data_IF_351769569547
#
_entry.id   IF_351769569547
#
_cell.length_a   1.000
_cell.length_b   1.000
_cell.length_c   1.000
_cell.angle_alpha   90.00
_cell.angle_beta   90.00
_cell.angle_gamma   90.00
#
_symmetry.space_group_name_H-M   'P 1'
#
loop_
_entity.id
_entity.type
_entity.pdbx_description
1 polymer ?
#
# COMPACT_ATOMS: atom_id res chain seq x y z
N UNK A 1 -22.72 -0.87 9.09
CA UNK A 1 -21.70 0.05 9.35
C UNK A 1 -20.62 -0.53 8.18
N UNK A 2 -20.19 0.90 8.08
CA UNK A 2 -18.82 1.20 6.64
C UNK A 2 -17.88 0.29 7.49
N UNK A 3 -17.06 -0.55 6.94
CA UNK A 3 -15.38 -0.76 7.20
C UNK A 3 -14.30 0.49 7.63
N UNK A 4 -13.37 0.29 8.73
CA UNK A 4 -11.87 0.95 8.38
C UNK A 4 -11.33 1.15 7.49
N UNK A 5 -10.58 1.80 6.72
CA UNK A 5 -9.77 1.95 5.97
C UNK A 5 -8.41 2.26 6.24
N UNK A 6 -7.26 1.48 5.99
CA UNK A 6 -6.07 1.50 6.45
C UNK A 6 -4.90 1.82 5.31
N UNK A 7 -4.60 2.67 5.19
CA UNK A 7 -3.38 3.62 4.29
C UNK A 7 -2.71 3.42 4.68
N UNK A 8 -1.38 2.56 4.25
CA UNK A 8 0.05 2.30 4.74
C UNK A 8 1.21 2.91 3.35
N UNK A 9 2.40 3.16 3.74
CA UNK A 9 3.62 2.75 3.04
C UNK A 9 3.82 1.91 1.94
N UNK A 10 4.34 1.38 1.51
CA UNK A 10 4.51 0.09 0.70
C UNK A 10 6.09 -0.30 0.65
N UNK A 11 6.51 -1.25 1.32
CA UNK A 11 7.85 -1.39 1.63
C UNK A 11 8.17 -3.50 1.30
N UNK A 12 7.17 -3.50 1.59
CA UNK A 12 6.98 -5.22 0.29
C UNK A 12 5.64 -5.90 -0.02
N UNK A 13 5.37 -7.31 -0.46
CA UNK A 13 4.33 -7.63 -0.28
C UNK A 13 3.67 -7.89 0.65
N UNK A 14 3.80 -8.10 1.80
CA UNK A 14 3.81 -8.30 3.14
C UNK A 14 3.07 -7.56 3.95
N UNK A 15 3.19 -6.22 3.39
CA UNK A 15 2.55 -4.94 4.37
C UNK A 15 1.15 -5.40 4.49
N UNK A 16 0.23 -5.63 3.40
CA UNK A 16 -1.16 -5.90 4.13
C UNK A 16 -1.44 -7.06 4.88
N UNK A 17 -0.48 -8.64 5.64
CA UNK A 17 -0.09 -9.43 5.95
C UNK A 17 -0.28 -9.18 7.24
N UNK A 18 1.09 -8.21 7.52
CA UNK A 18 1.54 -7.66 8.69
C UNK A 18 0.62 -6.71 9.40
N UNK A 19 -0.11 -6.12 8.71
CA UNK A 19 -1.26 -4.97 9.31
C UNK A 19 -2.23 -5.68 9.56
N UNK A 20 -2.90 -6.66 8.98
CA UNK A 20 -3.94 -7.66 9.19
C UNK A 20 -3.76 -8.54 10.74
N UNK A 21 -2.38 -8.88 10.63
CA UNK A 21 -1.87 -9.89 11.85
C UNK A 21 -1.26 -8.81 13.05
N UNK A 22 -1.00 -7.83 13.13
CA UNK A 22 -1.21 -6.77 13.99
C UNK A 22 -2.43 -6.21 14.66
N UNK A 23 -3.20 -6.47 13.69
CA UNK A 23 -4.83 -5.95 14.14
C UNK A 23 -5.85 -7.01 14.64
N UNK A 24 -4.91 -7.97 14.79
CA UNK A 24 -5.56 -9.46 15.30
C UNK A 24 -7.17 -9.50 14.83
N UNK A 25 -7.15 -8.98 13.48
CA UNK A 25 -8.57 -9.44 12.53
C UNK A 25 -8.02 -9.76 11.32
N UNK A 26 -9.18 -10.44 10.64
CA UNK A 26 -9.41 -10.65 9.11
C UNK A 26 -9.90 -9.25 8.14
N UNK A 27 -8.57 -8.79 7.63
CA UNK A 27 -8.55 -8.07 6.92
C UNK A 27 -8.74 -8.19 4.97
N UNK A 28 -9.37 -7.27 4.08
CA UNK A 28 -9.21 -7.05 3.03
C UNK A 28 -8.00 -6.18 2.42
N UNK A 29 -7.57 -5.99 1.49
CA UNK A 29 -6.09 -5.93 0.78
C UNK A 29 -6.57 -5.72 -0.79
N UNK A 30 -6.44 -4.54 -0.78
CA UNK A 30 -6.76 -3.45 -1.81
C UNK A 30 -5.33 -3.85 -2.60
N UNK A 31 -4.92 -4.51 -4.07
CA UNK A 31 -3.87 -4.56 -4.53
C UNK A 31 -3.66 -4.24 -5.72
N UNK A 32 -2.77 -3.80 -6.14
CA UNK A 32 -2.68 -3.39 -7.89
C UNK A 32 -1.72 -4.22 -8.15
N UNK A 33 -1.73 -4.92 -9.61
CA UNK A 33 -1.31 -6.05 -10.33
C UNK A 33 -0.43 -7.05 -9.44
N UNK A 34 -1.56 -8.00 -8.81
CA UNK A 34 -0.93 -9.35 -8.22
C UNK A 34 -0.94 -10.39 -9.40
N UNK A 35 -0.20 -11.16 -9.77
CA UNK A 35 -0.53 -12.29 -10.13
C UNK A 35 -1.42 -13.73 -9.70
N UNK A 36 -1.93 -13.83 -10.54
CA UNK A 36 -3.07 -15.14 -9.89
C UNK A 36 -2.59 -15.95 -8.75
N UNK A 37 -1.36 -16.40 -9.17
CA UNK A 37 -0.83 -17.12 -7.97
C UNK A 37 -0.51 -16.42 -6.27
N UNK A 38 0.11 -15.45 -6.29
CA UNK A 38 0.31 -14.61 -5.41
C UNK A 38 -0.87 -14.13 -4.60
N UNK A 39 -2.28 -14.00 -5.49
CA UNK A 39 -3.90 -14.01 -5.06
C UNK A 39 -4.35 -15.58 -4.48
N UNK A 40 -4.11 -16.68 -4.48
CA UNK A 40 -4.41 -17.92 -4.43
C UNK A 40 -3.54 -18.53 -2.77
N UNK A 41 -2.37 -18.13 -2.88
CA UNK A 41 -1.87 -18.21 -1.43
C UNK A 41 -1.69 -17.12 -0.62
N UNK A 42 -2.53 -16.28 -0.68
CA UNK A 42 -2.80 -14.75 0.10
C UNK A 42 -3.35 -15.32 1.34
N UNK A 43 -3.24 -15.22 2.39
CA UNK A 43 -3.77 -15.42 3.83
C UNK A 43 -4.70 -14.32 4.26
N UNK A 44 -4.83 -13.24 3.60
CA UNK A 44 -5.86 -12.38 3.43
C UNK A 44 -6.61 -12.17 2.47
N UNK A 45 -8.23 -11.67 2.08
CA UNK A 45 -8.69 -11.53 1.11
C UNK A 45 -8.24 -10.48 0.51
N UNK A 46 -7.92 -10.47 -1.21
CA UNK A 46 -7.71 -9.78 -1.94
C UNK A 46 -8.32 -9.00 -2.85
N UNK A 47 -8.45 -7.83 -2.93
CA UNK A 47 -9.28 -6.48 -4.43
C UNK A 47 -8.25 -6.15 -5.12
N UNK A 48 -8.54 -7.08 -6.22
CA UNK A 48 -7.55 -6.81 -7.35
C UNK A 48 -7.64 -5.35 -8.17
N UNK A 49 -6.94 -4.21 -7.89
CA UNK A 49 -7.07 -3.25 -8.65
C UNK A 49 -6.92 -3.02 -9.85
N UNK A 50 -7.74 -2.14 -11.04
CA UNK A 50 -7.61 -2.46 -12.25
C UNK A 50 -6.75 -1.45 -13.02
N UNK A 51 -6.50 -0.08 -12.12
CA UNK A 51 -5.95 1.11 -12.22
C UNK A 51 -7.15 1.86 -13.42
N UNK A 52 -8.30 1.50 -13.36
CA UNK A 52 -9.42 2.13 -13.60
C UNK A 52 -10.12 2.98 -12.05
N UNK A 53 -10.21 4.48 -12.27
CA UNK A 53 -10.40 5.06 -10.45
C UNK A 53 -11.83 4.49 -10.56
N UNK A 54 -12.91 4.88 -11.54
CA UNK A 54 -13.88 4.42 -10.91
C UNK A 54 -14.82 2.74 -10.73
N UNK A 55 -13.82 1.85 -11.58
CA UNK A 55 -14.02 0.66 -11.38
C UNK A 55 -13.28 0.19 -9.86
N UNK A 56 -12.01 0.78 -9.55
CA UNK A 56 -11.28 0.36 -8.54
C UNK A 56 -11.90 1.09 -6.94
N UNK A 57 -12.63 2.03 -7.08
CA UNK A 57 -13.08 2.55 -5.93
C UNK A 57 -14.56 2.29 -5.83
N UNK A 58 -15.60 1.53 -6.28
CA UNK A 58 -16.65 0.88 -6.48
C UNK A 58 -16.25 -0.45 -5.50
N UNK A 59 -15.18 -1.42 -6.17
CA UNK A 59 -14.37 -2.24 -5.44
C UNK A 59 -14.38 -2.03 -4.18
N UNK A 60 -13.23 -1.26 -4.33
CA UNK A 60 -12.98 -0.86 -2.36
C UNK A 60 -13.90 -0.22 -1.66
N UNK A 61 -15.04 0.48 -1.86
CA UNK A 61 -16.11 0.66 -1.21
C UNK A 61 -17.08 -0.93 -0.89
N UNK A 62 -17.00 -1.57 -2.31
CA UNK A 62 -17.79 -2.81 -1.88
C UNK A 62 -17.22 -3.90 -0.44
N UNK A 63 -15.97 -3.50 -0.92
CA UNK A 63 -14.83 -4.56 -0.29
C UNK A 63 -14.80 -3.82 1.52
N UNK A 64 -15.48 -2.48 1.77
CA UNK A 64 -15.38 -2.55 2.68
C UNK A 64 -17.00 -2.26 3.54
N UNK A 65 -17.89 -2.75 2.83
CA UNK A 65 -19.32 -2.95 3.31
C UNK A 65 -19.29 -4.32 4.15
N UNK A 66 -18.22 -5.37 3.79
CA UNK A 66 -18.01 -6.49 4.11
C UNK A 66 -16.90 -6.63 5.46
N UNK A 67 -15.84 -6.26 5.15
CA UNK A 67 -14.52 -6.08 6.08
C UNK A 67 -14.10 -4.31 6.17
N UNK A 68 -13.06 -4.56 6.95
CA UNK A 68 -12.14 -3.26 6.85
C UNK A 68 -10.81 -3.73 5.96
N UNK A 69 -10.18 -2.51 5.25
CA UNK A 69 -9.45 -2.38 4.32
C UNK A 69 -8.27 -1.90 4.29
N UNK A 70 -7.22 -2.52 3.77
CA UNK A 70 -5.76 -2.08 3.64
C UNK A 70 -5.08 -1.57 2.59
N UNK A 71 -5.14 -0.27 1.80
CA UNK A 71 -4.38 -0.07 0.76
C UNK A 71 -3.16 0.47 0.84
N UNK A 72 -2.17 0.25 -0.16
CA UNK A 72 -1.00 0.62 -0.41
C UNK A 72 -1.09 1.67 -1.61
N UNK A 73 -1.38 3.21 -1.03
CA UNK A 73 -1.92 4.41 -2.14
C UNK A 73 -0.03 4.73 -2.80
N UNK A 74 0.86 3.86 -2.40
CA UNK A 74 2.30 4.22 -3.40
C UNK A 74 1.87 3.14 -4.91
N UNK A 75 1.34 2.40 -5.09
CA UNK A 75 0.73 1.43 -6.09
C UNK A 75 2.19 0.81 -6.43
N UNK A 76 3.05 0.72 -5.83
CA UNK A 76 4.38 0.14 -5.86
C UNK A 76 5.47 0.18 -4.91
N UNK A 77 6.11 -0.99 -3.94
CA UNK A 77 6.87 -1.03 -3.18
C UNK A 77 8.35 0.00 -3.48
N UNK A 78 8.32 0.69 -2.43
CA UNK A 78 9.43 1.89 -2.19
C UNK A 78 10.03 1.08 -1.09
N UNK A 79 11.29 1.51 -1.56
CA UNK A 79 12.73 1.00 -0.38
C UNK A 79 13.45 2.63 0.49
N UNK A 80 13.36 3.19 -0.48
CA UNK A 80 14.34 4.42 -0.37
C UNK A 80 13.65 5.28 1.11
N UNK A 81 14.56 5.70 1.91
CA UNK A 81 14.08 6.39 2.73
C UNK A 81 13.57 8.22 2.45
N UNK A 82 12.54 7.66 1.40
CA UNK A 82 11.42 8.10 0.73
C UNK A 82 10.08 8.03 0.72
N UNK A 83 9.01 8.34 0.56
CA UNK A 83 7.75 8.06 0.38
C UNK A 83 7.73 8.67 -1.24
N UNK A 84 6.99 7.29 -2.23
CA UNK A 84 6.62 8.01 -3.33
C UNK A 84 4.45 8.38 -3.22
N UNK A 85 4.43 9.45 -4.60
CA UNK A 85 3.44 10.12 -4.29
C UNK A 85 1.91 8.99 -3.76
N UNK A 86 1.22 9.45 -3.00
CA UNK A 86 0.01 8.89 -2.75
C UNK A 86 -1.03 8.89 -3.62
N UNK A 87 -1.54 8.06 -4.48
CA UNK A 87 -2.92 8.21 -4.77
C UNK A 87 -4.26 8.43 -4.08
N UNK A 88 -5.08 9.66 -4.83
CA UNK A 88 -6.31 10.37 -4.05
C UNK A 88 -7.20 9.15 -3.76
N UNK A 89 -7.11 8.02 -4.43
CA UNK A 89 -8.36 6.86 -5.21
C UNK A 89 -8.64 6.79 -3.34
N UNK A 90 -8.19 6.30 -2.54
CA UNK A 90 -8.76 6.23 -0.83
C UNK A 90 -9.28 7.13 -0.20
N UNK A 91 -9.01 8.31 -0.56
CA UNK A 91 -9.70 9.53 0.20
C UNK A 91 -11.24 9.72 0.12
N UNK A 92 -11.57 8.80 -1.40
CA UNK A 92 -12.70 9.00 -2.11
C UNK A 92 -13.54 7.62 -1.93
N UNK A 93 -12.96 6.73 -0.50
CA UNK A 93 -13.43 5.61 -0.89
C UNK A 93 -14.42 5.74 0.77
N UNK A 94 -13.71 6.10 1.78
CA UNK A 94 -13.78 6.14 3.10
C UNK A 94 -13.97 7.94 3.78
N UNK A 95 -14.17 7.58 5.06
CA UNK A 95 -14.18 8.67 6.09
C UNK A 95 -13.09 8.42 7.43
N UNK A 96 -13.32 7.22 7.24
CA UNK A 96 -12.87 6.23 8.65
C UNK A 96 -11.34 6.07 7.98
N UNK A 97 -10.38 6.67 7.90
CA UNK A 97 -8.77 6.69 7.63
C UNK A 97 -8.14 6.43 8.52
N UNK A 98 -7.54 5.28 8.63
CA UNK A 98 -6.10 5.50 9.59
C UNK A 98 -5.01 5.19 9.02
N UNK A 99 -4.22 6.04 9.04
CA UNK A 99 -2.54 6.39 8.27
C UNK A 99 -1.36 4.48 9.33
N UNK A 100 -1.29 3.80 8.55
CA UNK A 100 0.26 2.86 8.78
C UNK A 100 1.39 3.05 8.95
N UNK A 101 2.35 3.79 9.16
CA UNK A 101 3.82 3.82 9.23
C UNK A 101 4.44 2.43 8.92
N UNK A 102 4.95 1.80 8.08
CA UNK A 102 5.30 0.49 8.33
C UNK A 102 7.28 1.01 7.64
N UNK A 103 7.74 0.68 8.93
CA UNK A 103 9.60 0.24 8.58
C UNK A 103 10.01 -1.50 8.25
N UNK A 104 10.81 -1.36 8.04
CA UNK A 104 11.45 -2.82 7.49
C UNK A 104 12.90 -3.23 7.44
N UNK A 105 13.11 -3.59 8.68
CA UNK A 105 15.16 -4.03 8.92
C UNK A 105 15.25 -5.22 8.51
N UNK A 106 15.62 -5.19 7.03
CA UNK A 106 16.87 -6.11 6.87
C UNK A 106 18.31 -6.57 6.67
N UNK A 107 18.64 -7.40 6.86
CA UNK A 107 20.49 -7.81 6.34
C UNK A 107 21.21 -7.55 5.19
N UNK A 108 20.68 -8.63 4.43
CA UNK A 108 21.24 -8.98 3.09
C UNK A 108 20.63 -9.49 1.85
N UNK A 109 19.59 -9.83 1.81
CA UNK A 109 18.24 -9.81 1.15
C UNK A 109 17.34 -8.74 0.83
N UNK A 110 17.29 -8.17 -0.26
CA UNK A 110 15.82 -6.98 -0.39
C UNK A 110 14.73 -7.85 -1.45
N UNK A 111 14.02 -8.18 -1.04
CA UNK A 111 12.61 -8.82 -1.86
C UNK A 111 12.00 -8.55 -2.60
N UNK A 112 13.06 -7.70 -3.90
CA UNK A 112 11.78 -7.45 -4.96
C UNK A 112 13.22 -7.47 -5.97
N UNK A 113 12.41 -7.90 -7.23
CA UNK A 113 13.54 -8.36 -8.68
C UNK A 113 13.18 -7.06 -9.79
N UNK A 114 13.76 -5.88 -9.86
CA UNK A 114 13.27 -4.97 -10.64
C UNK A 114 12.89 -5.39 -12.01
N UNK A 115 13.66 -6.71 -12.64
CA UNK A 115 13.64 -7.34 -13.63
C UNK A 115 13.25 -8.79 -13.38
N UNK A 116 13.00 -9.29 -12.44
CA UNK A 116 12.54 -11.10 -12.70
C UNK A 116 11.45 -10.91 -11.77
N UNK A 117 10.97 -12.31 -12.14
CA UNK A 117 9.65 -12.63 -11.18
C UNK A 117 8.96 -11.91 -9.65
N UNK A 118 8.23 -11.35 -9.29
CA UNK A 118 7.96 -11.50 -8.20
C UNK A 118 7.57 -11.47 -7.15
N UNK A 119 7.16 -12.89 -7.87
CA UNK A 119 6.67 -14.05 -6.61
C UNK A 119 7.90 -14.71 -5.89
N UNK A 120 9.13 -14.17 -6.08
CA UNK A 120 10.26 -14.56 -5.20
C UNK A 120 10.63 -14.00 -4.19
N UNK A 121 10.01 -12.65 -4.21
CA UNK A 121 9.93 -10.75 -3.58
C UNK A 121 9.73 -11.56 -1.62
N UNK A 122 8.43 -12.77 -1.97
CA UNK A 122 8.28 -13.06 -0.35
C UNK A 122 9.40 -14.03 0.17
N UNK A 123 10.11 -14.88 -0.38
CA UNK A 123 10.96 -15.86 0.14
C UNK A 123 12.63 -15.36 0.39
N UNK A 124 12.79 -13.88 -0.55
CA UNK A 124 14.23 -13.39 -0.36
C UNK A 124 13.73 -12.31 0.99
N UNK A 125 12.87 -12.52 1.42
CA UNK A 125 12.94 -11.26 2.55
C UNK A 125 12.94 -12.32 3.76
N UNK A 126 12.28 -13.84 3.23
CA UNK A 126 12.44 -14.50 4.71
C UNK A 126 13.92 -15.44 4.84
N UNK A 127 14.73 -14.91 3.97
CA UNK A 127 16.35 -15.56 3.34
C UNK A 127 17.16 -14.40 4.43
N UNK A 128 16.47 -13.41 5.23
CA UNK A 128 17.26 -12.89 6.03
C UNK A 128 17.88 -13.62 7.15
N UNK A 129 18.49 -13.51 8.22
CA UNK A 129 18.82 -13.83 9.37
C UNK A 129 17.99 -13.07 10.35
N UNK A 130 17.90 -11.92 10.56
CA UNK A 130 17.15 -11.07 11.15
C UNK A 130 16.48 -10.35 10.83
N UNK A 131 15.11 -10.36 9.84
CA UNK A 131 14.13 -9.20 9.37
C UNK A 131 13.07 -8.78 10.81
N UNK A 132 13.12 -7.65 10.52
CA UNK A 132 12.20 -6.76 11.32
C UNK A 132 11.59 -5.99 10.94
N UNK A 133 9.41 -5.77 11.07
CA UNK A 133 8.34 -5.66 10.23
C UNK A 133 7.84 -4.68 11.47
N UNK A 134 7.98 -3.41 11.39
CA UNK A 134 7.37 -2.21 12.41
C UNK A 134 6.62 -1.73 11.87
N UNK A 135 5.41 -1.66 13.13
CA UNK A 135 3.95 -0.98 12.37
C UNK A 135 3.77 -0.10 13.36
N UNK A 136 3.30 1.22 12.96
CA UNK A 136 3.30 2.31 13.69
C UNK A 136 1.95 2.91 13.01
N UNK A 137 0.84 2.37 13.82
CA UNK A 137 -0.71 3.04 13.70
C UNK A 137 -0.77 4.56 14.18
N UNK A 138 -1.13 5.69 12.99
CA UNK A 138 -0.92 6.82 13.60
C UNK A 138 -2.38 7.37 13.88
N UNK A 139 -3.08 8.09 14.09
CA UNK A 139 -4.56 8.63 14.68
C UNK A 139 -5.09 8.79 13.51
N UNK A 140 -6.28 8.11 13.66
CA UNK A 140 -7.80 8.33 12.98
C UNK A 140 -7.83 9.96 12.46
N UNK A 141 -7.92 9.45 10.81
CA UNK A 141 -7.82 11.21 10.18
C UNK A 141 -9.69 11.38 10.69
N UNK A 142 -9.75 12.71 11.45
CA UNK A 142 -11.19 13.60 11.99
C UNK A 142 -11.64 14.11 10.35
N UNK A 143 -12.69 14.21 10.61
CA UNK A 143 -14.01 14.35 9.34
C UNK A 143 -13.50 15.20 8.48
N UNK A 144 -13.04 16.79 9.40
CA UNK A 144 -12.79 17.62 8.73
C UNK A 144 -11.18 17.50 7.48
N UNK A 145 -10.94 16.77 8.20
CA UNK A 145 -9.93 16.26 6.90
C UNK A 145 -9.58 15.41 5.93
N UNK A 146 -11.21 14.63 6.01
CA UNK A 146 -11.49 14.22 4.53
C UNK A 146 -12.35 14.63 3.77
N UNK A 147 -12.27 13.78 2.95
CA UNK A 147 -13.03 14.22 1.33
C UNK A 147 -14.54 14.23 1.64
N UNK A 148 -14.97 13.16 2.18
CA UNK A 148 -16.26 12.97 2.28
C UNK A 148 -16.84 13.48 3.85
N UNK A 149 -16.56 14.32 4.51
CA UNK A 149 -16.75 14.92 5.51
C UNK A 149 -16.69 16.67 4.97
N UNK A 150 -16.24 16.76 3.46
CA UNK A 150 -16.95 18.12 2.99
C UNK A 150 -15.69 18.74 3.34
N UNK A 151 -14.40 18.90 3.89
CA UNK A 151 -13.38 19.50 4.10
C UNK A 151 -12.30 20.23 3.60
N UNK A 152 -11.86 19.03 2.34
CA UNK A 152 -10.50 18.71 1.63
C UNK A 152 -10.87 18.22 0.21
N UNK A 153 -10.05 18.40 -0.46
CA UNK A 153 -10.08 17.95 -1.86
C UNK A 153 -8.99 16.12 -1.43
N UNK A 154 -9.53 15.37 -2.70
CA UNK A 154 -9.16 14.12 -2.63
C UNK A 154 -7.52 14.06 -2.52
N UNK A 155 -6.66 15.00 -3.56
CA UNK A 155 -5.22 15.14 -3.21
C UNK A 155 -4.69 16.15 -1.46
N UNK A 156 -5.12 16.68 -1.11
CA UNK A 156 -4.69 17.17 0.22
C UNK A 156 -4.91 16.25 1.56
N UNK A 157 -5.99 15.48 1.24
CA UNK A 157 -5.88 14.49 2.25
C UNK A 157 -5.11 13.16 1.87
N UNK A 158 -4.70 13.11 0.86
CA UNK A 158 -3.41 12.44 0.18
C UNK A 158 -2.32 12.30 0.48
N UNK A 159 -1.80 14.01 0.69
CA UNK A 159 -0.45 14.37 0.87
C UNK A 159 -0.32 14.41 2.34
N UNK A 160 -1.96 14.96 3.10
CA UNK A 160 -1.84 14.73 3.95
C UNK A 160 -1.50 13.89 4.96
N UNK A 161 -1.88 12.35 4.36
CA UNK A 161 -1.87 10.97 4.98
C UNK A 161 -0.38 10.94 4.56
N UNK A 162 -0.11 10.84 3.68
CA UNK A 162 1.80 11.24 3.19
C UNK A 162 2.65 11.46 4.15
N UNK A 163 2.77 13.18 4.24
CA UNK A 163 2.89 13.73 5.54
C UNK A 163 3.13 13.11 6.77
N UNK A 164 2.17 12.43 7.60
CA UNK A 164 1.89 11.85 8.92
C UNK A 164 2.57 10.49 8.45
N UNK A 165 3.04 10.12 8.17
CA UNK A 165 3.92 8.37 7.61
C UNK A 165 5.18 8.82 7.45
N UNK A 166 5.29 10.02 6.41
CA UNK A 166 6.55 10.49 6.23
C UNK A 166 7.47 10.97 7.74
N UNK A 167 6.74 11.84 8.26
CA UNK A 167 7.06 12.08 9.92
C UNK A 167 6.89 11.27 10.45
N UNK A 168 6.48 10.24 10.34
CA UNK A 168 6.57 8.57 11.96
C UNK A 168 7.85 7.86 11.02
N UNK A 169 7.96 8.47 10.39
CA UNK A 169 9.53 7.09 9.48
C UNK A 169 10.54 8.20 10.07
N UNK A 170 10.65 9.17 9.61
CA UNK A 170 11.72 10.41 9.48
C UNK A 170 12.05 10.77 7.96
N UNK A 171 11.04 10.31 6.60
CA UNK A 171 11.54 9.90 5.67
C UNK A 171 10.95 11.48 5.29
N UNK A 172 11.29 11.54 3.61
CA UNK A 172 11.12 13.03 2.75
C UNK A 172 9.84 12.15 1.72
N UNK A 173 8.48 13.26 1.70
CA UNK A 173 7.74 12.90 0.96
C UNK A 173 8.57 13.66 -0.40
N UNK A 174 7.84 12.26 -1.63
CA UNK A 174 8.46 13.08 -2.75
C UNK A 174 6.57 12.95 -3.83
N UNK A 175 6.89 13.90 -4.83
CA UNK A 175 5.90 13.60 -6.12
C UNK A 175 6.45 12.47 -6.98
N UNK A 176 7.57 11.55 -7.15
CA UNK A 176 7.95 10.56 -7.48
C UNK A 176 6.49 9.67 -7.82
N UNK A 177 5.99 9.79 -9.27
CA UNK A 177 5.14 8.56 -9.75
C UNK A 177 5.73 6.82 -9.69
N UNK A 178 4.99 6.05 -9.23
CA UNK A 178 5.32 4.74 -9.83
C UNK A 178 6.31 4.82 -11.56
N UNK A 179 5.47 5.55 -12.09
CA UNK A 179 6.22 6.06 -13.77
C UNK A 179 7.50 6.27 -13.85
N UNK A 180 7.63 7.42 -12.84
CA UNK A 180 9.11 7.69 -12.77
C UNK A 180 9.85 7.02 -12.08
N UNK A 181 9.81 5.97 -10.67
CA UNK A 181 10.59 5.00 -10.65
C UNK A 181 11.21 3.85 -11.47
N UNK A 182 10.29 3.85 -11.81
CA UNK A 182 10.33 1.97 -13.33
C UNK A 182 11.29 2.92 -14.14
N UNK A 183 11.40 3.96 -14.75
CA UNK A 183 11.99 4.80 -15.62
C UNK A 183 13.13 4.92 -15.31
N UNK A 184 13.50 5.26 -14.11
CA UNK A 184 14.97 5.34 -13.26
C UNK A 184 15.26 4.33 -13.20
N UNK A 185 14.66 3.07 -12.42
CA UNK A 185 15.13 2.03 -12.45
C UNK A 185 15.21 0.79 -13.56
N UNK A 186 14.15 0.63 -14.41
CA UNK A 186 14.29 0.01 -15.53
C UNK A 186 14.29 0.52 -16.72
N UNK A 187 14.13 1.61 -17.50
CA UNK A 187 13.63 2.16 -18.10
C UNK A 187 12.52 1.96 -19.02
N UNK A 188 11.75 1.13 -18.19
CA UNK A 188 10.11 1.43 -18.34
C UNK A 188 9.28 1.97 -18.05
N UNK A 189 7.61 1.87 -18.00
CA UNK A 189 6.54 2.41 -17.77
C UNK A 189 6.27 1.58 -16.79
N UNK A 190 6.65 0.29 -16.50
CA UNK A 190 6.04 -0.56 -15.63
C UNK A 190 4.94 -1.22 -15.77
N UNK A 191 4.56 -1.30 -17.07
CA UNK A 191 3.31 -1.80 -17.61
C UNK A 191 3.10 -3.35 -17.84
N UNK A 192 4.38 -3.72 -17.96
CA UNK A 192 4.22 -5.01 -18.99
C UNK A 192 4.86 -6.09 -17.88
N UNK A 193 5.81 -6.46 -17.43
CA UNK A 193 6.93 -7.33 -16.30
C UNK A 193 5.92 -8.10 -15.10
N UNK A 194 4.80 -8.16 -14.99
CA UNK A 194 4.32 -8.81 -13.83
C UNK A 194 4.21 -10.82 -14.11
N UNK A 195 4.45 -11.18 -15.14
CA UNK A 195 3.58 -12.39 -15.66
C UNK A 195 4.77 -13.53 -15.20
N UNK A 196 4.73 -14.21 -14.16
CA UNK A 196 5.06 -15.11 -13.76
C UNK A 196 4.02 -16.44 -14.20
N UNK A 197 4.52 -17.19 -15.27
CA UNK A 197 3.68 -18.39 -15.64
C UNK A 197 4.02 -19.23 -14.63
#
# INVERSE_FOLDING_TARGET
TKGTLYACNHKTLLDPIFVSHALSKPLAAAIYSLSPFNEVISPIRTVRLARDHERDKQLMRQALTRSDLVVCPEGTTCREPYLLRFSPLFTRVSKDIIPVAIDVGVSMFYGSTARGPKCWDPVFHFMNPNPSYTLQFLEKLTASCTCEGGGKSGVEVANYVQSQIARALGFECTLLTRKDKYMVLAGNDGRNDDTCY
#
